data_IF_615909878433
#
_entry.id   IF_615909878433
#
_cell.length_a   1.000
_cell.length_b   1.000
_cell.length_c   1.000
_cell.angle_alpha   90.00
_cell.angle_beta   90.00
_cell.angle_gamma   90.00
#
_symmetry.space_group_name_H-M   'P 1'
#
loop_
_entity.id
_entity.type
_entity.pdbx_description
1 polymer ?
#
# COMPACT_ATOMS: atom_id res chain seq x y z
N UNK A 1 13.69 -2.91 -4.32
CA UNK A 1 13.99 -1.45 -3.31
C UNK A 1 12.93 -1.38 -2.23
N UNK A 2 12.82 -0.78 -1.20
CA UNK A 2 12.46 -0.41 -0.13
C UNK A 2 10.86 0.18 -0.49
N UNK A 3 9.81 -0.67 0.09
CA UNK A 3 8.26 0.21 -0.26
C UNK A 3 7.61 0.06 1.35
N UNK A 4 7.91 1.06 2.00
CA UNK A 4 6.54 1.61 3.06
C UNK A 4 6.14 2.60 2.66
N UNK A 5 4.60 2.37 2.95
CA UNK A 5 3.97 3.67 2.68
C UNK A 5 2.99 3.81 4.14
N UNK A 6 2.21 4.84 4.03
CA UNK A 6 1.31 5.22 5.04
C UNK A 6 -0.08 5.54 4.59
N UNK A 7 -1.33 4.64 5.24
CA UNK A 7 -2.77 4.77 4.77
C UNK A 7 -3.28 5.06 6.27
N UNK A 8 -4.23 5.91 5.89
CA UNK A 8 -4.61 6.38 7.26
C UNK A 8 -3.74 6.76 8.54
N UNK A 9 -3.18 7.07 8.06
CA UNK A 9 -1.94 7.64 9.47
C UNK A 9 -1.17 6.22 9.80
N UNK A 10 -1.71 4.80 9.68
CA UNK A 10 -1.07 3.90 9.77
C UNK A 10 -0.04 3.33 8.57
N UNK A 11 1.54 2.98 9.26
CA UNK A 11 2.67 2.35 7.92
C UNK A 11 2.55 0.89 7.97
N UNK A 12 2.94 0.77 6.28
CA UNK A 12 3.23 -0.58 6.08
C UNK A 12 4.27 -1.00 5.27
N UNK A 13 4.86 -2.40 5.43
CA UNK A 13 6.06 -2.66 4.36
C UNK A 13 5.80 -3.07 3.15
N UNK A 14 5.22 -2.93 2.34
CA UNK A 14 4.99 -3.89 0.79
C UNK A 14 5.47 -4.29 0.38
N UNK A 15 7.48 -3.59 0.76
CA UNK A 15 8.49 -4.22 -0.03
C UNK A 15 8.58 -5.63 -0.72
N UNK A 16 7.82 -6.97 0.41
CA UNK A 16 7.94 -7.65 0.14
C UNK A 16 7.01 -8.33 -0.75
N UNK A 17 5.65 -7.61 -1.39
CA UNK A 17 4.36 -7.97 -1.54
C UNK A 17 4.32 -6.92 -3.28
N UNK A 18 5.29 -5.85 -3.36
CA UNK A 18 5.13 -5.14 -3.79
C UNK A 18 4.71 -5.23 -5.77
N UNK A 19 5.83 -6.54 -5.84
CA UNK A 19 5.47 -7.30 -7.02
C UNK A 19 4.18 -8.33 -7.50
N UNK A 20 3.35 -8.40 -6.34
CA UNK A 20 2.00 -8.89 -6.38
C UNK A 20 0.73 -8.03 -6.30
N UNK A 21 1.15 -6.64 -6.04
CA UNK A 21 -0.04 -5.56 -6.24
C UNK A 21 -0.37 -5.45 -7.31
N UNK A 22 -1.93 -5.69 -7.64
CA UNK A 22 -2.73 -5.33 -8.92
C UNK A 22 -2.67 -4.51 -9.47
N UNK A 23 -2.84 -3.64 -8.90
CA UNK A 23 -2.36 -2.20 -10.00
C UNK A 23 -0.70 -1.91 -10.05
N UNK A 24 0.11 -2.65 -9.62
CA UNK A 24 1.86 -2.62 -10.34
C UNK A 24 2.44 -2.71 -9.01
N UNK A 25 3.74 -2.84 -9.27
CA UNK A 25 5.07 -2.63 -8.46
C UNK A 25 5.31 -0.87 -8.31
N UNK A 26 5.31 -0.81 -9.66
CA UNK A 26 5.61 0.53 -10.03
C UNK A 26 4.79 1.96 -9.33
N UNK A 27 3.39 2.09 -8.58
CA UNK A 27 2.73 2.30 -8.61
C UNK A 27 2.57 2.48 -6.97
N UNK A 28 2.70 1.37 -6.41
CA UNK A 28 3.56 1.24 -5.22
C UNK A 28 5.51 2.12 -4.71
N UNK A 29 5.71 1.74 -5.27
CA UNK A 29 7.08 2.79 -5.18
C UNK A 29 6.91 4.00 -5.27
N UNK A 30 6.68 4.74 -5.93
CA UNK A 30 6.06 5.95 -6.48
C UNK A 30 5.96 6.92 -4.91
N UNK A 31 5.06 5.72 -4.51
CA UNK A 31 4.22 6.25 -2.77
C UNK A 31 5.44 6.01 -2.18
N UNK A 32 6.51 5.36 -1.74
CA UNK A 32 7.10 5.29 -1.03
C UNK A 32 7.08 6.25 0.20
N UNK A 33 7.77 5.82 1.34
CA UNK A 33 7.72 7.18 2.27
C UNK A 33 7.16 8.29 2.40
N UNK A 34 5.87 7.86 1.58
CA UNK A 34 4.27 8.88 1.69
C UNK A 34 3.30 8.16 1.84
N UNK A 35 2.37 9.50 2.42
CA UNK A 35 0.59 8.90 2.26
C UNK A 35 -0.23 9.07 1.40
N UNK A 36 -0.63 7.45 1.49
CA UNK A 36 -1.24 6.51 -0.15
C UNK A 36 -2.72 6.89 0.20
N UNK A 37 -3.40 7.16 1.48
CA UNK A 37 -4.54 7.36 1.92
C UNK A 37 -5.69 7.97 0.60
N UNK A 38 -5.31 8.82 -0.11
CA UNK A 38 -6.37 9.39 -0.81
C UNK A 38 -6.36 8.77 -1.93
N UNK A 39 -5.32 8.37 -2.96
CA UNK A 39 -5.16 7.30 -4.03
C UNK A 39 -5.94 5.97 -3.92
N UNK A 40 -5.60 5.71 -2.08
CA UNK A 40 -6.39 4.52 -1.95
C UNK A 40 -7.66 4.22 -1.93
N UNK A 41 -8.52 5.23 -1.22
CA UNK A 41 -9.43 5.61 -1.36
C UNK A 41 -10.49 5.83 -2.80
N UNK A 42 -9.37 6.74 -3.88
CA UNK A 42 -9.91 6.65 -4.71
C UNK A 42 -10.38 6.13 -5.74
N UNK A 43 -9.40 5.27 -5.40
CA UNK A 43 -9.10 3.50 -6.40
C UNK A 43 -10.29 2.38 -5.97
N UNK A 44 -11.03 2.51 -4.86
CA UNK A 44 -11.64 2.02 -4.05
C UNK A 44 -11.53 0.32 -3.98
N UNK A 45 -10.15 0.35 -2.86
CA UNK A 45 -9.62 -1.20 -3.20
C UNK A 45 -10.79 -2.00 -2.39
N UNK A 46 -10.54 -3.30 -2.73
CA UNK A 46 -12.18 -3.82 -1.91
C UNK A 46 -11.64 -4.70 -0.40
N UNK A 47 -12.96 -4.52 0.12
CA UNK A 47 -12.90 -5.06 1.36
C UNK A 47 -11.53 -6.04 2.09
N UNK A 48 -11.24 -6.53 0.95
CA UNK A 48 -10.13 -7.68 0.93
C UNK A 48 -8.57 -7.17 1.07
N UNK A 49 -8.88 -5.98 0.31
CA UNK A 49 -7.48 -5.64 0.65
C UNK A 49 -7.35 -4.59 1.17
N UNK A 50 -8.17 -3.62 2.35
CA UNK A 50 -8.32 -3.25 3.53
C UNK A 50 -7.92 -3.60 4.43
N UNK A 51 -8.17 -5.24 4.73
CA UNK A 51 -7.95 -6.45 5.58
C UNK A 51 -6.73 -6.87 4.70
N UNK A 52 -5.93 -7.01 4.07
CA UNK A 52 -4.58 -7.44 3.95
C UNK A 52 -3.52 -6.09 4.49
N UNK A 53 -4.15 -5.19 4.50
CA UNK A 53 -3.15 -4.38 4.66
C UNK A 53 -2.23 -4.73 6.30
N UNK A 54 -3.21 -5.11 7.14
CA UNK A 54 -3.15 -5.58 8.50
C UNK A 54 -1.94 -6.38 8.81
N UNK A 55 -1.73 -7.30 7.32
CA UNK A 55 -0.80 -8.39 7.21
C UNK A 55 0.61 -7.37 7.17
N UNK A 56 0.77 -6.32 6.89
CA UNK A 56 1.89 -5.36 6.93
C UNK A 56 2.38 -4.23 7.62
N UNK A 57 1.54 -4.02 8.39
CA UNK A 57 1.53 -3.25 9.33
C UNK A 57 2.91 -3.36 9.80
N UNK A 58 3.73 -2.15 9.94
CA UNK A 58 4.87 -1.95 11.12
C UNK A 58 4.74 -1.04 11.87
#
# INVERSE_FOLDING_TARGET
DECIITIYGERYNMTGWANSHPGGASILRKFHGRDATRVFDTVGHSPEAHAMLHKFRI
#
